data_IF_095958430298
#
_entry.id   IF_095958430298
#
_cell.length_a   1.000
_cell.length_b   1.000
_cell.length_c   1.000
_cell.angle_alpha   90.00
_cell.angle_beta   90.00
_cell.angle_gamma   90.00
#
_symmetry.space_group_name_H-M   'P 1'
#
loop_
_entity.id
_entity.type
_entity.pdbx_description
1 polymer ?
#
# COMPACT_ATOMS: atom_id res chain seq x y z
N UNK A 1 -0.37 6.63 -24.46
CA UNK A 1 -0.14 5.18 -24.69
C UNK A 1 -2.19 4.66 -23.88
N UNK A 2 -1.92 3.49 -24.22
CA UNK A 2 -3.22 2.78 -24.52
C UNK A 2 -4.11 3.06 -23.04
N UNK A 3 -5.01 3.57 -22.78
CA UNK A 3 -5.90 3.31 -21.70
C UNK A 3 -5.82 1.60 -21.02
N UNK A 4 -5.75 0.43 -22.05
CA UNK A 4 -5.88 -0.72 -21.78
C UNK A 4 -4.13 -1.43 -20.69
N UNK A 5 -3.01 -0.43 -21.28
CA UNK A 5 -1.83 -0.43 -20.88
C UNK A 5 -1.89 -0.13 -19.33
N UNK A 6 -2.40 0.81 -18.47
CA UNK A 6 -2.54 1.79 -17.78
C UNK A 6 -2.91 0.52 -17.10
N UNK A 7 -4.49 -0.17 -17.28
CA UNK A 7 -5.14 -0.60 -16.32
C UNK A 7 -4.44 -1.87 -16.31
N UNK A 8 -3.59 -2.86 -17.12
CA UNK A 8 -3.07 -3.72 -17.00
C UNK A 8 -1.92 -3.69 -15.86
N UNK A 9 -1.29 -2.61 -15.95
CA UNK A 9 0.22 -2.33 -15.41
C UNK A 9 -0.34 -2.14 -13.40
N UNK A 10 -1.97 -1.15 -13.69
CA UNK A 10 -2.53 -1.02 -12.62
C UNK A 10 -2.62 -2.33 -11.77
N UNK A 11 -3.29 -3.25 -12.76
CA UNK A 11 -4.09 -4.66 -12.13
C UNK A 11 -2.70 -5.77 -12.14
N UNK A 12 -1.95 -5.62 -12.59
CA UNK A 12 -0.58 -6.53 -11.94
C UNK A 12 -0.04 -6.19 -10.61
N UNK A 13 0.11 -4.75 -10.45
CA UNK A 13 0.82 -4.22 -9.25
C UNK A 13 -0.20 -4.03 -8.03
N UNK A 14 -1.15 -4.75 -8.40
CA UNK A 14 -2.33 -4.46 -7.19
C UNK A 14 -2.40 -6.25 -6.96
N UNK A 15 -1.90 -6.97 -7.56
CA UNK A 15 -1.71 -8.42 -7.80
C UNK A 15 -0.75 -8.80 -7.16
N UNK A 16 0.19 -8.64 -7.26
CA UNK A 16 2.00 -8.74 -6.56
C UNK A 16 1.78 -7.82 -5.34
N UNK A 17 0.88 -6.71 -5.03
CA UNK A 17 0.66 -6.32 -4.15
C UNK A 17 -0.24 -7.60 -2.92
N UNK A 18 -0.98 -8.05 -3.47
CA UNK A 18 -1.86 -8.85 -2.63
C UNK A 18 -0.94 -10.28 -2.29
N UNK A 19 -0.65 -10.64 -3.63
CA UNK A 19 0.74 -11.84 -3.14
C UNK A 19 1.67 -11.39 -1.56
N UNK A 20 2.16 -10.48 -1.83
CA UNK A 20 3.12 -9.44 -0.59
C UNK A 20 2.58 -9.87 0.56
N UNK A 21 1.25 -9.06 0.68
CA UNK A 21 0.26 -9.08 1.80
C UNK A 21 -0.12 -10.79 2.41
N UNK A 22 -0.59 -11.68 1.33
CA UNK A 22 -0.36 -13.07 1.85
C UNK A 22 0.95 -13.31 2.77
N UNK A 23 2.04 -13.49 1.96
CA UNK A 23 3.23 -13.62 2.59
C UNK A 23 3.90 -13.19 3.67
N UNK A 24 3.40 -11.70 4.16
CA UNK A 24 3.51 -11.38 5.51
C UNK A 24 2.61 -12.06 6.73
N UNK A 25 1.58 -12.71 6.27
CA UNK A 25 1.06 -13.40 7.21
C UNK A 25 2.30 -14.45 7.56
N UNK A 26 2.99 -15.18 7.07
CA UNK A 26 3.74 -15.96 7.52
C UNK A 26 4.84 -15.53 8.60
N UNK A 27 5.82 -14.77 8.78
CA UNK A 27 6.35 -14.16 9.67
C UNK A 27 5.81 -13.69 10.51
N UNK A 28 4.44 -13.37 10.61
CA UNK A 28 3.40 -12.51 11.39
C UNK A 28 3.18 -13.85 12.49
N UNK A 29 2.45 -15.31 11.92
CA UNK A 29 2.57 -16.69 12.34
C UNK A 29 3.87 -16.74 13.45
N UNK A 30 4.32 -17.32 12.23
CA UNK A 30 5.99 -17.84 13.00
C UNK A 30 6.57 -17.10 14.60
N UNK A 31 6.00 -15.88 14.69
CA UNK A 31 6.26 -14.90 15.07
C UNK A 31 8.19 -14.40 15.20
N UNK A 32 8.51 -14.66 14.09
CA UNK A 32 10.39 -14.39 13.43
C UNK A 32 10.11 -12.88 14.09
N UNK A 33 11.18 -12.44 15.03
CA UNK A 33 11.46 -11.30 14.90
C UNK A 33 12.39 -10.70 13.80
N UNK A 34 13.25 -11.01 13.14
CA UNK A 34 14.17 -10.72 11.58
C UNK A 34 12.59 -10.89 10.63
N UNK A 35 12.19 -11.86 10.30
CA UNK A 35 10.59 -11.72 9.39
C UNK A 35 9.61 -10.78 9.68
N UNK A 36 9.50 -10.51 11.04
CA UNK A 36 8.36 -9.32 10.79
C UNK A 36 9.18 -8.02 10.69
N UNK A 37 10.46 -7.60 10.78
CA UNK A 37 10.89 -6.27 10.52
C UNK A 37 11.16 -6.00 9.11
N UNK A 38 11.26 -7.59 8.48
CA UNK A 38 11.58 -7.34 6.81
C UNK A 38 10.28 -7.51 5.92
N UNK A 39 9.60 -8.13 6.72
CA UNK A 39 7.50 -8.04 5.83
C UNK A 39 7.00 -6.90 6.01
N UNK A 40 7.53 -5.77 7.59
CA UNK A 40 7.29 -4.52 7.63
C UNK A 40 7.84 -3.51 6.86
N UNK A 41 9.53 -3.70 6.70
CA UNK A 41 9.93 -2.69 4.88
C UNK A 41 9.08 -2.98 4.04
N UNK A 42 9.21 -4.05 3.71
CA UNK A 42 8.75 -4.88 2.56
C UNK A 42 6.83 -3.75 2.18
N UNK A 43 5.96 -4.39 3.38
CA UNK A 43 4.82 -3.64 2.82
C UNK A 43 4.80 -2.19 2.92
N UNK A 44 5.38 -1.68 3.24
CA UNK A 44 5.73 0.07 3.38
C UNK A 44 6.23 0.24 2.06
N UNK A 45 7.19 -0.03 1.83
CA UNK A 45 7.79 0.41 0.34
C UNK A 45 7.02 -0.21 -0.59
N UNK A 46 5.93 -1.56 -0.55
CA UNK A 46 5.41 -1.61 -1.87
C UNK A 46 3.74 -1.23 -1.69
N UNK A 47 3.22 -0.77 -0.24
CA UNK A 47 2.21 0.37 -0.33
C UNK A 47 2.16 1.46 -1.23
N UNK A 48 3.77 2.60 -0.71
CA UNK A 48 4.01 3.59 -1.19
C UNK A 48 4.00 3.55 -2.85
N UNK A 49 4.81 2.45 -3.28
CA UNK A 49 4.34 2.41 -4.78
C UNK A 49 2.85 2.06 -5.24
N UNK A 50 2.20 1.26 -4.87
CA UNK A 50 0.79 1.21 -5.24
C UNK A 50 0.33 2.18 -5.44
N UNK A 51 0.18 3.54 -3.87
CA UNK A 51 -0.38 5.04 -3.77
C UNK A 51 -0.29 5.42 -4.71
N UNK A 52 1.37 5.74 -5.29
CA UNK A 52 1.72 6.18 -5.72
C UNK A 52 1.14 6.13 -7.48
N UNK A 53 0.98 4.46 -8.40
CA UNK A 53 0.27 4.37 -8.90
C UNK A 53 -1.04 4.31 -9.09
N UNK A 54 -1.65 4.06 -8.18
CA UNK A 54 -3.32 5.23 -7.91
C UNK A 54 -3.64 6.49 -8.04
N UNK A 55 -2.42 7.42 -8.03
CA UNK A 55 -2.31 8.92 -7.77
C UNK A 55 -2.37 8.93 -9.70
N UNK A 56 -1.20 8.49 -9.90
CA UNK A 56 -1.06 9.15 -11.38
C UNK A 56 -2.06 8.76 -12.00
N UNK A 57 -2.29 7.33 -11.99
CA UNK A 57 -4.11 6.45 -13.11
C UNK A 57 -5.14 7.41 -12.59
N UNK A 58 -5.32 8.10 -11.54
CA UNK A 58 -6.19 9.30 -11.36
C UNK A 58 -6.30 10.39 -12.09
N UNK A 59 -4.90 11.12 -11.66
CA UNK A 59 -4.54 12.01 -12.97
C UNK A 59 -4.87 11.85 -13.94
N UNK A 60 -3.88 10.87 -14.41
CA UNK A 60 -4.35 10.36 -15.85
C UNK A 60 -5.64 10.40 -16.13
N UNK A 61 -6.66 10.12 -15.81
CA UNK A 61 -8.52 10.13 -16.01
C UNK A 61 -8.79 11.16 -16.05
N UNK A 62 -8.48 12.31 -15.04
CA UNK A 62 -8.90 13.35 -15.03
C UNK A 62 -8.46 14.20 -16.07
N UNK A 63 -7.26 13.92 -16.99
CA UNK A 63 -6.87 14.68 -18.38
C UNK A 63 -7.75 14.11 -19.23
N UNK A 64 -7.38 12.32 -19.56
CA UNK A 64 -8.13 11.83 -19.91
C UNK A 64 -9.31 12.38 -20.63
N UNK A 65 -10.36 13.49 -20.32
CA UNK A 65 -11.55 13.92 -20.17
C UNK A 65 -12.24 13.70 -21.81
N UNK A 66 -11.53 14.54 -22.72
CA UNK A 66 -12.46 14.55 -24.46
C UNK A 66 -12.00 12.78 -24.97
N UNK A 67 -11.15 12.02 -24.67
CA UNK A 67 -10.92 10.44 -25.22
C UNK A 67 -11.88 9.75 -24.54
N UNK A 68 -12.29 9.70 -23.03
CA UNK A 68 -13.55 9.18 -22.40
C UNK A 68 -15.02 9.41 -22.56
N UNK A 69 -15.15 11.15 -23.20
CA UNK A 69 -16.47 11.39 -23.94
C UNK A 69 -16.44 10.81 -25.65
N UNK A 70 -15.47 10.46 -25.99
CA UNK A 70 -15.24 10.57 -27.81
C UNK A 70 -15.56 8.56 -27.43
N UNK A 71 -14.73 7.70 -26.67
CA UNK A 71 -15.26 6.33 -26.36
C UNK A 71 -16.48 6.04 -25.77
N UNK A 72 -17.21 7.01 -25.04
CA UNK A 72 -18.58 6.74 -24.56
C UNK A 72 -19.82 7.10 -25.49
N UNK A 73 -19.80 7.88 -26.36
CA UNK A 73 -20.42 8.08 -27.76
C UNK A 73 -20.30 6.87 -28.62
N UNK A 74 -19.00 6.66 -28.88
CA UNK A 74 -18.76 5.38 -30.03
C UNK A 74 -18.77 4.48 -29.68
N UNK A 75 -18.97 3.87 -28.37
CA UNK A 75 -19.43 2.79 -27.80
C UNK A 75 -21.01 2.40 -27.87
N UNK A 76 -21.61 4.09 -27.64
CA UNK A 76 -23.15 3.85 -27.63
C UNK A 76 -23.77 3.81 -28.65
N UNK A 77 -22.86 4.25 -29.64
CA UNK A 77 -23.14 3.78 -31.13
C UNK A 77 -23.60 2.28 -31.64
N UNK A 78 -23.10 1.52 -31.22
CA UNK A 78 -24.26 0.28 -31.58
C UNK A 78 -25.29 -0.02 -30.66
N UNK A 79 -25.80 0.83 -29.74
CA UNK A 79 -26.81 0.80 -29.41
C UNK A 79 -27.72 1.46 -30.55
N UNK A 80 -26.96 2.78 -30.96
CA UNK A 80 -27.76 3.48 -31.84
C UNK A 80 -28.82 2.55 -33.21
N UNK A 81 -28.10 1.81 -33.00
CA UNK A 81 -28.29 0.74 -34.46
C UNK A 81 -29.60 -0.18 -34.07
N UNK A 82 -29.77 -0.07 -32.98
CA UNK A 82 -31.27 -0.84 -32.37
C UNK A 82 -32.01 0.23 -32.21
N UNK A 83 -32.21 1.33 -32.21
CA UNK A 83 -32.95 2.55 -32.10
C UNK A 83 -33.23 3.08 -33.51
N UNK A 84 -31.96 2.84 -34.93
CA UNK A 84 -32.25 3.73 -35.76
C UNK A 84 -34.00 3.02 -36.46
N UNK A 85 -33.44 1.45 -36.14
CA UNK A 85 -34.45 0.27 -36.70
C UNK A 85 -36.01 0.81 -36.15
N UNK A 86 -36.00 1.23 -34.48
CA UNK A 86 -37.00 1.85 -34.18
C UNK A 86 -37.71 3.47 -34.72
N UNK A 87 -37.25 4.15 -35.89
CA UNK A 87 -37.45 5.15 -36.45
C UNK A 87 -37.41 6.19 -34.98
N UNK A 88 -36.53 6.06 -33.66
CA UNK A 88 -36.87 7.50 -33.08
C UNK A 88 -35.71 8.50 -33.44
N UNK A 89 -36.07 9.78 -33.59
CA UNK A 89 -35.03 10.93 -33.80
C UNK A 89 -33.85 10.75 -32.77
N UNK A 90 -32.91 10.64 -33.22
CA UNK A 90 -31.69 10.56 -32.67
C UNK A 90 -30.60 11.53 -32.33
N UNK A 91 -31.24 12.67 -31.12
CA UNK A 91 -30.23 13.64 -31.44
C UNK A 91 -28.57 13.60 -31.49
N UNK A 92 -27.86 13.38 -32.19
CA UNK A 92 -26.56 13.09 -32.30
C UNK A 92 -25.60 13.78 -31.49
N UNK A 93 -26.07 14.82 -30.71
CA UNK A 93 -25.28 15.08 -29.53
C UNK A 93 -25.62 15.14 -28.43
N UNK A 94 -25.02 13.45 -27.48
CA UNK A 94 -24.89 13.67 -26.02
C UNK A 94 -26.24 13.19 -25.70
N UNK A 95 -27.16 12.41 -26.67
CA UNK A 95 -28.14 11.35 -25.90
C UNK A 95 -27.78 10.60 -24.47
N UNK A 96 -26.71 9.93 -24.16
CA UNK A 96 -26.47 9.48 -23.32
C UNK A 96 -25.81 10.35 -21.95
N UNK A 97 -25.95 11.41 -22.00
CA UNK A 97 -25.19 12.24 -20.82
C UNK A 97 -23.64 11.89 -20.57
N UNK A 98 -23.24 12.10 -21.52
CA UNK A 98 -21.68 11.22 -21.10
C UNK A 98 -20.99 12.02 -20.65
N UNK A 99 -20.75 13.16 -20.97
CA UNK A 99 -20.30 14.22 -20.28
C UNK A 99 -20.35 14.02 -17.77
N UNK A 100 -21.81 13.88 -17.90
CA UNK A 100 -22.04 13.57 -16.88
C UNK A 100 -22.15 12.13 -15.90
N UNK A 101 -21.68 10.84 -16.62
CA UNK A 101 -21.12 9.68 -16.73
C UNK A 101 -20.13 10.04 -16.15
N UNK A 102 -19.15 10.99 -16.98
CA UNK A 102 -17.77 10.96 -17.06
C UNK A 102 -17.26 11.28 -15.44
N UNK A 103 -18.02 12.74 -14.98
CA UNK A 103 -18.19 13.45 -13.84
C UNK A 103 -18.52 12.47 -12.47
N UNK A 104 -19.46 11.62 -12.74
CA UNK A 104 -20.19 10.60 -11.61
C UNK A 104 -18.74 9.64 -11.17
N UNK A 105 -18.26 9.01 -12.61
CA UNK A 105 -16.54 7.91 -12.30
C UNK A 105 -15.97 8.77 -11.76
N UNK A 106 -15.53 10.12 -12.13
CA UNK A 106 -14.42 11.35 -11.36
C UNK A 106 -14.43 10.95 -9.53
N UNK A 107 -15.66 11.14 -9.41
CA UNK A 107 -15.94 11.58 -7.94
C UNK A 107 -15.59 10.03 -7.39
N UNK A 108 -16.35 9.19 -7.68
CA UNK A 108 -16.23 7.47 -7.53
C UNK A 108 -14.42 7.52 -7.69
N UNK A 109 -13.47 7.86 -8.36
CA UNK A 109 -12.29 7.51 -8.48
C UNK A 109 -11.24 8.21 -7.26
N UNK A 110 -11.70 9.50 -7.52
CA UNK A 110 -11.40 10.11 -6.13
C UNK A 110 -11.63 9.69 -5.01
N UNK A 111 -12.96 9.42 -4.79
CA UNK A 111 -13.51 8.90 -3.18
C UNK A 111 -12.88 7.28 -2.92
N UNK A 112 -12.54 6.63 -4.20
CA UNK A 112 -11.54 5.33 -4.11
C UNK A 112 -10.40 5.43 -3.57
N UNK A 113 -9.90 6.32 -4.29
CA UNK A 113 -8.01 6.72 -3.95
C UNK A 113 -7.76 7.18 -2.34
N UNK A 114 -8.69 8.19 -2.13
CA UNK A 114 -8.98 8.69 -0.62
C UNK A 114 -9.44 7.17 0.25
N UNK A 115 -9.87 6.72 0.04
CA UNK A 115 -10.45 5.49 0.64
C UNK A 115 -9.09 4.99 0.78
N UNK A 116 -8.22 4.34 -0.57
CA UNK A 116 -7.32 3.02 -0.72
C UNK A 116 -5.98 3.71 0.60
N UNK A 117 -5.52 5.18 0.21
CA UNK A 117 -5.06 6.14 1.13
C UNK A 117 -4.92 5.53 2.09
N UNK A 118 -5.99 5.94 2.91
CA UNK A 118 -6.15 5.77 4.24
C UNK A 118 -6.18 4.22 4.84
N UNK A 119 -6.61 3.32 4.24
CA UNK A 119 -6.63 1.76 4.57
C UNK A 119 -5.30 1.34 4.48
N UNK A 120 -4.46 1.69 3.39
CA UNK A 120 -3.32 0.73 3.14
C UNK A 120 -2.49 1.41 3.66
N UNK A 121 -2.40 2.98 3.83
CA UNK A 121 -1.98 4.03 4.82
C UNK A 121 -1.71 2.91 6.59
N UNK A 122 -2.99 3.21 6.96
CA UNK A 122 -3.28 2.59 8.08
C UNK A 122 -2.53 1.30 8.64
N UNK A 123 -2.49 -0.01 7.75
CA UNK A 123 -1.59 -0.94 7.10
C UNK A 123 -0.60 -0.80 7.29
N UNK A 124 -0.10 -0.15 6.42
CA UNK A 124 1.33 0.04 6.39
C UNK A 124 2.26 0.53 7.85
N UNK A 125 1.58 1.44 8.58
CA UNK A 125 1.68 1.91 10.21
C UNK A 125 1.27 1.29 10.67
N UNK A 126 0.47 0.19 10.80
CA UNK A 126 0.49 -0.82 11.78
C UNK A 126 0.91 -1.85 12.47
N UNK A 127 1.41 -2.72 10.99
CA UNK A 127 2.59 -3.50 10.95
C UNK A 127 3.53 -2.86 11.10
N UNK A 128 4.33 -1.71 11.02
CA UNK A 128 5.00 -0.90 11.23
C UNK A 128 5.47 -0.86 12.81
N UNK A 129 4.41 0.03 13.55
CA UNK A 129 4.20 -0.11 14.98
C UNK A 129 4.44 -1.55 15.83
N UNK A 130 4.06 -2.54 14.82
CA UNK A 130 4.02 -3.66 15.62
C UNK A 130 5.52 -4.24 15.52
N UNK A 131 5.88 -4.45 14.08
CA UNK A 131 7.46 -3.95 14.36
C UNK A 131 8.62 -3.43 15.08
N UNK A 132 8.31 -2.14 15.87
CA UNK A 132 8.84 -1.42 16.67
C UNK A 132 8.83 -1.87 18.49
N UNK A 133 7.62 -2.37 18.73
CA UNK A 133 6.49 -2.97 19.88
C UNK A 133 7.82 -4.26 20.00
N UNK A 134 7.66 -4.93 19.36
CA UNK A 134 8.48 -6.19 19.17
C UNK A 134 9.99 -6.12 19.40
N UNK A 135 10.57 -5.20 18.62
CA UNK A 135 11.85 -4.71 19.08
C UNK A 135 12.15 -4.12 20.55
N UNK A 136 11.29 -3.55 21.35
CA UNK A 136 11.47 -3.27 22.60
C UNK A 136 11.42 -3.83 23.75
N UNK A 137 10.04 -5.09 23.12
CA UNK A 137 10.44 -5.96 23.98
C UNK A 137 11.30 -7.15 24.00
N UNK A 138 11.73 -7.57 23.17
CA UNK A 138 13.44 -8.31 23.07
C UNK A 138 14.19 -7.55 23.74
N UNK A 139 14.46 -5.96 23.06
CA UNK A 139 15.65 -5.18 24.22
C UNK A 139 15.56 -5.67 25.51
N UNK A 140 14.37 -5.73 25.81
CA UNK A 140 14.17 -5.08 27.55
C UNK A 140 14.14 -6.83 28.37
N UNK A 141 14.15 -7.82 27.47
CA UNK A 141 14.58 -9.37 27.65
C UNK A 141 15.92 -9.43 27.90
N UNK A 142 16.91 -8.79 26.53
CA UNK A 142 18.07 -8.65 26.78
C UNK A 142 19.06 -8.03 28.26
N UNK A 143 18.37 -7.02 28.60
CA UNK A 143 19.03 -6.38 29.16
C UNK A 143 19.23 -6.80 30.61
N UNK A 144 18.24 -7.69 31.36
CA UNK A 144 18.50 -8.64 32.73
C UNK A 144 19.56 -9.65 32.68
N UNK A 145 19.71 -9.98 31.01
CA UNK A 145 20.53 -11.19 31.10
C UNK A 145 22.43 -10.34 31.38
N UNK A 146 22.12 -9.64 30.68
CA UNK A 146 23.57 -8.54 30.60
C UNK A 146 24.15 -8.29 32.24
N UNK A 147 23.35 -7.91 33.11
CA UNK A 147 23.62 -7.84 34.56
C UNK A 147 23.75 -8.45 35.52
N UNK A 148 23.73 -10.14 34.53
CA UNK A 148 23.81 -11.14 35.65
C UNK A 148 25.25 -12.08 35.23
N UNK A 149 26.14 -11.51 34.37
CA UNK A 149 27.36 -11.73 33.63
C UNK A 149 28.55 -10.88 34.36
N UNK A 150 28.25 -10.42 35.36
CA UNK A 150 29.11 -9.66 36.09
C UNK A 150 29.96 -10.48 36.86
N UNK A 151 31.08 -11.17 36.87
CA UNK A 151 31.81 -11.65 38.01
C UNK A 151 31.93 -11.20 38.95
N UNK A 152 31.04 -11.85 40.09
CA UNK A 152 31.38 -11.20 41.76
C UNK A 152 32.81 -11.87 42.34
N UNK A 153 33.82 -10.94 41.82
CA UNK A 153 35.23 -11.06 42.27
C UNK A 153 35.52 -10.24 43.17
N UNK A 154 35.40 -9.75 44.65
CA UNK A 154 35.85 -9.42 45.55
C UNK A 154 36.57 -10.52 46.26
N UNK A 155 37.38 -10.33 46.03
CA UNK A 155 39.07 -11.30 46.02
C UNK A 155 39.56 -9.93 46.98
N UNK A 156 40.42 -10.59 48.42
CA UNK A 156 40.90 -9.99 49.29
C UNK A 156 42.06 -8.92 48.73
N UNK A 157 42.21 -7.78 48.87
CA UNK A 157 43.33 -6.97 48.57
C UNK A 157 44.34 -7.25 49.68
N UNK A 158 45.19 -7.90 49.32
CA UNK A 158 47.10 -8.20 50.31
C UNK A 158 47.25 -7.00 49.37
N UNK A 159 47.74 -5.77 50.57
CA UNK A 159 48.37 -5.01 50.32
C UNK A 159 49.29 -5.47 51.17
N UNK A 160 50.84 -6.11 50.26
CA UNK A 160 52.41 -6.02 50.56
C UNK A 160 52.77 -4.91 50.83
N UNK A 161 53.28 -4.15 51.94
CA UNK A 161 54.47 -2.87 52.10
C UNK A 161 54.12 -2.78 53.50
N UNK A 162 55.04 -3.94 54.16
CA UNK A 162 56.02 -3.35 55.74
C UNK A 162 57.16 -4.47 55.93
N UNK A 163 58.62 -3.92 55.09
CA UNK A 163 59.65 -4.72 55.95
C UNK A 163 59.75 -3.58 56.25
N UNK A 164 61.15 -3.86 57.03
CA UNK A 164 61.93 -2.19 57.97
C UNK A 164 61.37 -1.81 59.24
N UNK A 165 61.55 -1.52 60.70
CA UNK A 165 63.62 -1.80 60.66
C UNK A 165 62.77 -2.61 62.36
#
# INVERSE_FOLDING_TARGET
MDNNTALYIFGAINLVFFGICFGTLIPIYIKSTNGIRTAASVVNFTVAVVLIDTLINMILFIVQRDHYVEWCISTSDSLNLILENYQLPIVKNDFYNCNRAWQDELKFTILSTLVMILVYGYWAISLTSYSVKLRIKLKLMMVPMMGSIMPTQGGPMVTGTEIVL
#
